data_IF_416720893956
#
_entry.id   IF_416720893956
#
_cell.length_a   1.000
_cell.length_b   1.000
_cell.length_c   1.000
_cell.angle_alpha   90.00
_cell.angle_beta   90.00
_cell.angle_gamma   90.00
#
_symmetry.space_group_name_H-M   'P 1'
#
loop_
_entity.id
_entity.type
_entity.pdbx_description
1 polymer ?
#
# COMPACT_ATOMS: atom_id res chain seq x y z
N UNK A 1 -27.19 9.86 6.89
CA UNK A 1 -25.30 10.16 6.42
C UNK A 1 -24.90 8.94 5.78
N UNK A 2 -24.42 8.92 4.66
CA UNK A 2 -23.42 7.58 4.09
C UNK A 2 -22.51 8.22 4.40
N UNK A 3 -21.25 7.74 5.34
CA UNK A 3 -19.72 7.97 5.45
C UNK A 3 -18.76 7.17 4.16
N UNK A 4 -17.88 8.07 3.96
CA UNK A 4 -17.28 8.07 2.72
C UNK A 4 -16.02 7.09 2.69
N UNK A 5 -16.16 6.54 1.19
CA UNK A 5 -15.42 4.80 1.57
C UNK A 5 -13.63 5.41 2.00
N UNK A 6 -13.19 4.44 3.05
CA UNK A 6 -11.67 4.93 2.87
C UNK A 6 -11.15 5.34 1.38
N UNK A 7 -9.87 6.13 1.52
CA UNK A 7 -9.20 6.45 0.25
C UNK A 7 -8.13 5.51 -0.18
N UNK A 8 -7.52 4.47 1.34
CA UNK A 8 -6.56 3.36 1.47
C UNK A 8 -6.66 2.61 2.27
N UNK A 9 -6.95 1.03 1.71
CA UNK A 9 -6.82 -0.10 2.37
C UNK A 9 -5.66 -0.72 2.19
N UNK A 10 -4.94 -1.29 3.56
CA UNK A 10 -3.94 -2.11 3.70
C UNK A 10 -4.15 -3.53 4.14
N UNK A 11 -3.90 -4.62 2.92
CA UNK A 11 -4.29 -5.94 3.40
C UNK A 11 -2.94 -6.64 3.53
N UNK A 12 -2.98 -7.98 4.03
CA UNK A 12 -1.73 -8.65 5.10
C UNK A 12 -2.39 -10.14 4.84
N UNK A 13 -1.59 -10.67 3.24
CA UNK A 13 -2.40 -12.26 2.73
C UNK A 13 -1.10 -13.14 3.15
N UNK A 14 -0.88 -14.00 3.94
CA UNK A 14 -0.22 -14.51 4.32
C UNK A 14 -0.53 -15.89 4.54
N UNK A 15 -1.90 -16.23 4.79
CA UNK A 15 -2.68 -17.25 5.16
C UNK A 15 -3.85 -17.56 4.19
N UNK A 16 -4.58 -16.33 3.76
CA UNK A 16 -6.02 -16.58 3.16
C UNK A 16 -5.43 -15.64 2.43
N UNK A 17 -6.29 -16.08 1.09
CA UNK A 17 -5.73 -15.05 0.01
C UNK A 17 -7.30 -13.99 -0.34
N UNK A 18 -7.19 -12.44 0.06
CA UNK A 18 -7.82 -11.83 0.27
C UNK A 18 -8.41 -11.26 -0.87
N UNK A 19 -7.65 -12.04 -2.15
CA UNK A 19 -8.41 -11.21 -3.92
C UNK A 19 -9.77 -11.48 -3.42
N UNK A 20 -10.65 -12.38 -2.66
CA UNK A 20 -12.01 -12.11 -2.78
C UNK A 20 -12.57 -11.38 -2.08
N UNK A 21 -11.58 -10.26 -1.30
CA UNK A 21 -12.30 -8.40 -0.91
C UNK A 21 -12.55 -7.47 -2.39
N UNK A 22 -11.59 -8.00 -2.91
CA UNK A 22 -11.05 -6.54 -3.82
C UNK A 22 -12.76 -6.27 -4.56
N UNK A 23 -13.54 -7.29 -5.24
CA UNK A 23 -14.68 -6.75 -5.74
C UNK A 23 -15.63 -5.94 -4.46
N UNK A 24 -15.72 -6.67 -3.65
CA UNK A 24 -16.28 -5.57 -2.20
C UNK A 24 -15.99 -4.42 -2.24
N UNK A 25 -14.46 -4.39 -2.25
CA UNK A 25 -14.11 -2.98 -1.98
C UNK A 25 -14.57 -2.14 -3.44
N UNK A 26 -14.30 -2.51 -4.46
CA UNK A 26 -14.57 -2.12 -5.61
C UNK A 26 -16.50 -1.06 -5.69
N UNK A 27 -17.04 -2.25 -4.99
CA UNK A 27 -18.63 -1.91 -4.81
C UNK A 27 -18.74 -0.80 -3.41
N UNK A 28 -18.13 -0.97 -3.15
CA UNK A 28 -17.88 0.60 -2.10
C UNK A 28 -16.96 1.87 -2.62
N UNK A 29 -16.10 1.79 -3.53
CA UNK A 29 -15.23 2.83 -3.91
C UNK A 29 -14.11 2.86 -3.25
N UNK A 30 -13.60 2.29 -2.01
CA UNK A 30 -12.32 2.47 -2.26
C UNK A 30 -11.33 2.54 -3.39
N UNK A 31 -10.37 3.65 -3.30
CA UNK A 31 -9.83 3.84 -4.19
C UNK A 31 -8.79 3.40 -4.57
N UNK A 32 -8.39 2.77 -3.47
CA UNK A 32 -6.46 2.05 -3.67
C UNK A 32 -6.35 0.89 -2.67
N UNK A 33 -5.95 0.06 -2.63
CA UNK A 33 -5.30 -1.27 -2.15
C UNK A 33 -3.90 -1.62 -2.24
N UNK A 34 -3.31 -2.07 -1.23
CA UNK A 34 -2.22 -2.12 -1.02
C UNK A 34 -2.21 -3.74 -0.36
N UNK A 35 -1.91 -4.62 -1.26
CA UNK A 35 -1.96 -6.15 -0.96
C UNK A 35 -0.43 -6.84 -0.31
N UNK A 36 0.09 -6.97 0.71
CA UNK A 36 1.34 -7.94 0.69
C UNK A 36 0.87 -9.38 1.00
N UNK A 37 1.40 -10.31 0.35
CA UNK A 37 1.32 -11.40 -0.46
C UNK A 37 2.35 -12.32 0.60
N UNK A 38 2.93 -11.93 1.37
CA UNK A 38 3.98 -12.84 2.74
C UNK A 38 5.22 -12.57 1.75
N UNK A 39 5.92 -11.73 0.22
CA UNK A 39 6.83 -11.83 0.05
C UNK A 39 6.94 -10.48 -0.67
N UNK A 40 5.80 -9.81 -1.66
CA UNK A 40 5.66 -8.10 -1.99
C UNK A 40 4.53 -7.80 -1.83
N UNK A 41 4.63 -6.16 -1.81
CA UNK A 41 3.62 -5.47 -1.94
C UNK A 41 2.89 -5.44 -3.56
N UNK A 42 1.83 -5.90 -3.83
CA UNK A 42 0.65 -4.88 -4.56
C UNK A 42 0.35 -3.63 -4.58
N UNK A 43 0.31 -2.93 -5.25
CA UNK A 43 -0.85 -1.52 -5.29
C UNK A 43 -1.67 -2.05 -6.11
N UNK A 44 -2.92 -1.56 -5.89
CA UNK A 44 -4.16 -1.91 -6.88
C UNK A 44 -4.87 -0.33 -6.66
N UNK A 45 -5.20 0.15 -7.68
CA UNK A 45 -5.94 1.54 -8.41
C UNK A 45 -7.07 1.05 -8.55
N UNK A 46 -8.28 1.64 -8.25
CA UNK A 46 -9.68 1.18 -8.91
C UNK A 46 -9.46 2.28 -10.17
N UNK A 47 -10.08 1.83 -11.41
CA UNK A 47 -10.05 2.23 -12.23
C UNK A 47 -11.49 1.54 -12.78
N UNK A 48 -12.75 2.85 -12.91
CA UNK A 48 -14.16 2.52 -13.04
C UNK A 48 -14.62 1.18 -11.78
N UNK A 49 -14.62 0.36 -12.90
CA UNK A 49 -15.37 -0.63 -11.67
C UNK A 49 -14.71 -1.69 -10.71
N UNK A 50 -13.51 -1.65 -11.78
CA UNK A 50 -12.11 -3.12 -11.41
C UNK A 50 -10.73 -2.61 -10.62
N UNK A 51 -9.70 -3.16 -10.23
CA UNK A 51 -8.95 -2.95 -9.62
C UNK A 51 -7.97 -3.28 -10.71
N UNK A 52 -6.67 -2.54 -10.85
CA UNK A 52 -5.72 -2.87 -11.86
C UNK A 52 -4.62 -2.51 -10.97
N UNK A 53 -3.32 -3.06 -11.38
CA UNK A 53 -1.66 -3.40 -10.68
C UNK A 53 -1.53 -1.74 -11.35
N UNK A 54 -0.58 -0.91 -10.00
CA UNK A 54 0.34 0.20 -10.27
C UNK A 54 1.38 0.12 -9.79
N UNK A 55 2.54 0.62 -10.23
CA UNK A 55 4.05 0.12 -9.33
C UNK A 55 4.04 1.63 -8.48
N UNK A 56 2.92 2.55 -8.53
CA UNK A 56 2.92 3.95 -7.58
C UNK A 56 1.71 3.88 -7.11
N UNK A 57 1.77 4.55 -5.75
CA UNK A 57 0.50 5.23 -5.00
C UNK A 57 -0.16 6.17 -5.62
N UNK A 58 -1.29 6.55 -5.73
CA UNK A 58 -2.21 7.29 -6.18
C UNK A 58 -2.43 7.90 -4.96
N UNK A 59 -2.26 7.87 -3.77
CA UNK A 59 -2.77 8.38 -2.64
C UNK A 59 -1.56 8.50 -1.87
N UNK A 60 -0.11 8.06 -1.80
CA UNK A 60 0.60 8.78 -1.36
C UNK A 60 1.78 8.80 -2.81
N UNK A 61 1.50 10.13 -3.30
CA UNK A 61 2.45 10.23 -4.31
C UNK A 61 4.44 10.00 -4.29
N UNK A 62 4.86 9.24 -4.88
CA UNK A 62 6.52 9.06 -4.34
C UNK A 62 6.65 7.43 -3.55
N UNK A 63 5.44 6.60 -3.44
CA UNK A 63 5.32 5.29 -2.63
C UNK A 63 5.04 4.35 -3.50
N UNK A 64 6.05 3.38 -3.94
CA UNK A 64 6.29 2.58 -4.88
C UNK A 64 5.79 0.84 -4.35
N UNK A 65 5.31 0.27 -5.19
CA UNK A 65 5.21 -1.20 -4.59
C UNK A 65 6.45 -2.27 -4.03
N UNK A 66 7.25 -1.64 -4.63
CA UNK A 66 9.14 -1.87 -3.92
C UNK A 66 9.72 -1.19 -3.09
N UNK A 67 9.57 0.25 -2.94
CA UNK A 67 9.77 0.88 -1.96
C UNK A 67 8.81 -0.03 -0.41
N UNK A 68 7.68 -0.24 -0.59
CA UNK A 68 7.13 -0.86 0.71
C UNK A 68 7.21 -2.29 0.90
N UNK A 69 7.72 -2.64 -0.04
CA UNK A 69 8.38 -4.07 -0.30
C UNK A 69 9.65 -4.42 0.33
N UNK A 70 10.58 -3.34 0.06
CA UNK A 70 11.68 -3.68 0.96
C UNK A 70 11.65 -2.70 2.03
N UNK A 71 10.30 -2.01 2.43
CA UNK A 71 10.74 -1.77 3.70
C UNK A 71 9.75 -3.06 4.87
N UNK A 72 9.19 -3.47 4.58
CA UNK A 72 8.34 -4.59 5.16
C UNK A 72 10.05 -5.57 4.94
N UNK A 73 10.65 -5.83 3.87
CA UNK A 73 11.82 -6.56 4.08
C UNK A 73 12.84 -6.46 5.67
N UNK A 74 13.07 -4.53 5.52
CA UNK A 74 14.57 -4.19 6.99
C UNK A 74 13.58 -4.23 7.81
N UNK A 75 12.60 -4.49 7.89
CA UNK A 75 11.34 -4.32 9.25
C UNK A 75 11.65 -5.79 9.58
N UNK A 76 12.37 -6.37 9.04
CA UNK A 76 12.37 -8.04 9.85
C UNK A 76 13.99 -8.09 10.21
N UNK A 77 14.86 -7.29 9.93
CA UNK A 77 16.42 -7.01 9.78
C UNK A 77 16.69 -6.02 11.01
N UNK A 78 15.56 -5.04 11.20
CA UNK A 78 16.53 -4.07 12.06
C UNK A 78 14.88 -4.04 13.17
N UNK A 79 15.68 -3.14 13.95
CA UNK A 79 14.86 -2.58 15.17
C UNK A 79 14.22 -1.77 15.06
N UNK A 80 12.91 -1.92 15.93
CA UNK A 80 11.79 -1.00 15.40
C UNK A 80 12.13 0.75 15.59
N UNK A 81 13.30 1.73 16.59
CA UNK A 81 13.73 2.66 16.27
C UNK A 81 14.28 2.95 14.99
N UNK A 82 15.51 1.81 14.60
CA UNK A 82 16.67 2.28 13.30
C UNK A 82 15.34 1.85 11.91
N UNK A 83 14.47 1.09 12.16
CA UNK A 83 13.69 1.05 10.90
C UNK A 83 12.80 2.50 10.88
N UNK A 84 11.89 2.69 12.03
CA UNK A 84 10.92 3.95 11.86
C UNK A 84 11.66 5.35 11.39
N UNK A 85 13.31 5.31 11.89
CA UNK A 85 14.38 6.30 11.27
C UNK A 85 14.49 6.02 10.01
N UNK A 86 15.09 5.36 9.53
CA UNK A 86 15.12 4.80 7.86
C UNK A 86 14.02 5.01 6.68
N UNK A 87 12.86 4.75 7.63
CA UNK A 87 11.97 5.13 6.85
C UNK A 87 11.23 7.16 6.61
N UNK A 88 11.70 7.38 7.30
CA UNK A 88 11.29 8.55 7.95
C UNK A 88 12.38 9.71 7.29
N UNK A 89 13.46 9.11 6.83
CA UNK A 89 14.75 9.71 6.25
C UNK A 89 14.22 9.78 4.63
N UNK A 90 13.87 8.52 4.65
CA UNK A 90 13.37 8.24 2.99
C UNK A 90 12.00 9.14 2.82
N UNK A 91 11.15 9.33 3.56
CA UNK A 91 10.36 10.19 3.83
C UNK A 91 10.57 11.44 3.38
N UNK A 92 11.56 12.36 3.81
CA UNK A 92 11.86 13.30 3.60
C UNK A 92 12.65 13.65 2.72
N UNK A 93 13.35 12.46 2.14
CA UNK A 93 14.31 12.72 0.46
C UNK A 93 13.39 13.37 -0.26
N UNK A 94 11.93 12.48 -0.23
CA UNK A 94 11.08 12.24 -1.41
C UNK A 94 10.51 14.02 -1.21
N UNK A 95 9.91 14.21 -0.08
CA UNK A 95 9.14 15.88 -0.55
C UNK A 95 10.22 16.61 -0.84
N UNK A 96 11.34 16.50 -1.07
CA UNK A 96 12.81 17.50 -1.09
C UNK A 96 12.86 17.51 -2.76
N UNK A 97 12.07 16.25 -3.23
CA UNK A 97 12.18 16.64 -4.84
C UNK A 97 10.64 17.39 -5.20
N UNK A 98 10.10 17.68 -4.74
CA UNK A 98 8.50 18.02 -4.64
C UNK A 98 9.18 19.80 -4.92
#
# INVERSE_FOLDING_TARGET
TVDPPPDLVIEVDITHLSLNKLPLYAAIGVTEVWRYDGASVTIYTLAQDAYTSSETSHVLPSVTSAVLTQFIAESRELRRPDWLRRVREWAQSQAALD
#
